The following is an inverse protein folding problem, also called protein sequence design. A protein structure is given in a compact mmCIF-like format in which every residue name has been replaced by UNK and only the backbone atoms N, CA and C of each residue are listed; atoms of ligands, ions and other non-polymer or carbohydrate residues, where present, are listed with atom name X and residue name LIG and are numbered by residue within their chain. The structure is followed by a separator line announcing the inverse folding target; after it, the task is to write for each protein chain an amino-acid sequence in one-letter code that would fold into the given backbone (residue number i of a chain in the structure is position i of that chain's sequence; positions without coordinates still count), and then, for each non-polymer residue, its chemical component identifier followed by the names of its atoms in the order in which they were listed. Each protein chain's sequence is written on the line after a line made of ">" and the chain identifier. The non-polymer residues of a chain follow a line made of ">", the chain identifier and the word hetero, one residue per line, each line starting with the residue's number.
data_IF_081629640098
#
_entry.id   IF_081629640098
#
_cell.length_a   1.000
_cell.length_b   1.000
_cell.length_c   1.000
_cell.angle_alpha   90.00
_cell.angle_beta   90.00
_cell.angle_gamma   90.00
#
_symmetry.space_group_name_H-M   'P 1'
#
loop_
_entity.id
_entity.type
_entity.pdbx_description
1 polymer ?
#
# COMPACT_ATOMS: atom_id res chain seq x y z
N UNK A 1 -17.95 10.45 0.67
CA UNK A 1 -17.37 9.93 -0.20
C UNK A 1 -16.95 10.61 -1.42
N UNK A 2 -15.54 11.52 -1.51
CA UNK A 2 -15.31 12.14 -2.33
C UNK A 2 -14.47 11.71 -3.78
N UNK A 3 -13.94 10.39 -3.50
CA UNK A 3 -13.02 9.63 -4.15
C UNK A 3 -13.30 8.35 -4.90
N UNK A 4 -14.85 8.31 -4.85
CA UNK A 4 -14.88 7.51 -5.60
C UNK A 4 -14.62 7.23 -7.02
N UNK A 5 -14.39 8.04 -7.85
CA UNK A 5 -13.94 8.96 -9.79
C UNK A 5 -12.85 8.38 -9.92
N UNK A 6 -12.01 8.30 -9.24
CA UNK A 6 -10.17 7.74 -9.96
C UNK A 6 -10.16 5.94 -9.51
N UNK A 7 -10.21 4.90 -10.58
CA UNK A 7 -9.91 3.85 -10.77
C UNK A 7 -9.97 2.69 -10.13
N UNK A 8 -10.74 1.62 -10.12
CA UNK A 8 -11.14 0.16 -9.42
C UNK A 8 -11.02 0.26 -8.01
N UNK A 9 -11.60 -0.62 -7.83
CA UNK A 9 -11.51 -1.30 -6.18
C UNK A 9 -10.25 -1.78 -5.60
N UNK A 10 -9.46 -0.73 -5.43
CA UNK A 10 -8.10 -0.64 -4.77
C UNK A 10 -8.67 -1.04 -3.16
N UNK A 11 -7.89 -2.05 -3.47
CA UNK A 11 -7.67 -2.07 -1.43
C UNK A 11 -7.01 -1.34 -1.16
N UNK A 12 -6.91 -0.69 -0.16
CA UNK A 12 -6.09 0.18 0.81
C UNK A 12 -6.02 -0.29 2.28
N UNK A 13 -4.48 -0.72 2.98
CA UNK A 13 -4.11 -1.26 4.19
C UNK A 13 -3.46 0.23 4.58
N UNK A 14 -2.70 -0.30 5.85
CA UNK A 14 -2.15 0.87 7.25
C UNK A 14 -1.15 -0.34 7.50
N UNK A 15 0.20 0.20 7.06
CA UNK A 15 1.39 -0.82 7.62
C UNK A 15 2.24 0.17 8.27
N UNK A 16 2.75 -0.54 9.86
CA UNK A 16 3.69 0.25 10.84
C UNK A 16 4.78 0.08 9.96
N UNK A 17 5.65 1.02 9.41
CA UNK A 17 7.27 1.27 9.43
C UNK A 17 7.82 1.74 10.17
N UNK A 18 8.87 1.30 10.41
CA UNK A 18 9.75 1.53 11.12
C UNK A 18 10.39 2.62 11.10
N UNK A 19 10.79 3.20 9.61
CA UNK A 19 11.47 4.27 8.45
C UNK A 19 10.52 4.40 7.22
N UNK A 20 9.35 4.85 7.50
CA UNK A 20 8.52 5.12 6.09
C UNK A 20 9.33 6.29 5.26
N UNK A 21 8.71 6.41 4.05
CA UNK A 21 8.84 6.93 3.02
C UNK A 21 8.78 8.60 3.36
N UNK A 22 10.14 8.94 3.20
CA UNK A 22 9.71 10.73 3.58
C UNK A 22 8.78 11.52 2.78
N UNK A 23 8.27 11.99 4.05
CA UNK A 23 6.56 13.21 3.29
C UNK A 23 7.51 13.95 1.92
N UNK A 24 7.16 13.82 0.64
CA UNK A 24 7.13 14.66 -0.47
C UNK A 24 6.92 16.36 0.49
N UNK A 25 7.91 16.72 -1.01
CA UNK A 25 7.44 18.68 0.00
C UNK A 25 6.04 19.07 -0.17
N UNK A 26 5.52 19.03 -1.43
CA UNK A 26 4.33 19.39 -2.48
C UNK A 26 3.22 18.80 -1.43
N UNK A 27 2.96 17.78 -0.58
CA UNK A 27 1.72 17.09 -0.16
C UNK A 27 1.35 17.93 0.99
N UNK A 28 -0.10 18.45 0.53
CA UNK A 28 -1.07 19.01 1.66
C UNK A 28 -2.15 17.81 2.24
N UNK A 29 -1.89 18.41 3.69
CA UNK A 29 -2.61 17.28 4.57
C UNK A 29 -2.13 16.42 5.49
N UNK A 30 -2.73 15.26 5.99
CA UNK A 30 -1.59 14.80 7.10
C UNK A 30 -1.36 13.11 6.14
N UNK A 31 0.40 13.39 6.30
CA UNK A 31 0.91 12.66 6.00
C UNK A 31 0.63 11.28 6.20
N UNK A 32 0.61 10.31 5.71
CA UNK A 32 0.38 8.73 6.28
C UNK A 32 1.79 7.57 5.39
N UNK A 33 2.52 7.83 6.32
CA UNK A 33 4.02 7.03 5.38
C UNK A 33 3.73 5.66 5.49
N UNK A 34 2.55 5.35 5.93
CA UNK A 34 2.08 3.95 6.29
C UNK A 34 0.90 3.37 5.28
N UNK A 35 0.75 3.91 4.82
CA UNK A 35 -0.81 4.24 4.03
C UNK A 35 -0.20 3.20 2.40
N UNK A 36 -0.64 1.68 2.21
CA UNK A 36 -0.68 0.98 0.71
C UNK A 36 -1.75 1.05 0.32
N UNK A 37 -1.58 1.83 -1.33
CA UNK A 37 -2.61 2.04 -1.90
C UNK A 37 -2.75 0.54 -3.13
N UNK A 38 -3.31 -0.16 -3.72
CA UNK A 38 -3.08 -1.41 -4.34
C UNK A 38 -4.39 -0.89 -5.66
N UNK A 39 -3.44 -0.58 -6.43
CA UNK A 39 -4.19 0.46 -8.00
C UNK A 39 -4.52 -0.65 -9.18
N UNK A 40 -4.30 -1.64 -9.07
CA UNK A 40 -4.73 -3.28 -10.21
C UNK A 40 -3.37 -3.65 -10.51
N UNK A 41 -2.41 -2.42 -10.54
CA UNK A 41 -0.84 -2.57 -11.95
C UNK A 41 0.24 -2.04 -11.04
N UNK A 42 -0.05 -1.34 -9.99
CA UNK A 42 0.88 -0.55 -9.21
C UNK A 42 0.68 -0.79 -7.56
N UNK A 43 1.53 -0.60 -6.58
CA UNK A 43 1.60 -0.27 -5.26
C UNK A 43 2.44 0.78 -4.61
N UNK A 44 1.60 1.64 -4.18
CA UNK A 44 2.08 3.36 -3.50
C UNK A 44 2.07 2.98 -2.05
N UNK A 45 3.19 3.51 -1.59
CA UNK A 45 2.88 3.79 -0.62
C UNK A 45 3.26 5.07 0.52
N UNK A 46 2.48 5.52 1.30
CA UNK A 46 2.75 7.13 1.57
C UNK A 46 1.92 8.08 0.81
N UNK A 47 1.01 8.43 1.21
CA UNK A 47 -0.04 9.66 0.72
C UNK A 47 -0.10 10.30 1.73
N UNK A 48 -1.25 11.75 1.51
CA UNK A 48 -1.80 12.57 2.44
C UNK A 48 -3.27 11.99 2.76
N UNK A 49 -3.58 11.88 3.77
CA UNK A 49 -4.90 11.65 4.00
C UNK A 49 -5.42 12.53 5.98
N UNK A 50 -6.53 13.11 5.46
CA UNK A 50 -6.56 14.41 5.67
C UNK A 50 -8.19 14.26 6.87
N UNK A 51 -8.84 13.44 6.88
CA UNK A 51 -9.74 13.05 8.23
C UNK A 51 -9.30 12.28 9.50
N UNK A 52 -9.18 12.39 10.68
CA UNK A 52 -8.41 12.13 11.66
C UNK A 52 -9.35 11.02 12.49
N UNK A 53 -10.79 10.48 11.88
CA UNK A 53 -10.99 9.58 12.90
C UNK A 53 -11.24 7.74 11.95
N UNK A 54 -11.28 8.12 10.63
CA UNK A 54 -11.20 6.64 10.17
C UNK A 54 -9.71 6.12 9.45
N UNK A 55 -8.99 6.95 9.47
CA UNK A 55 -7.42 6.82 9.11
C UNK A 55 -6.35 6.74 9.68
N UNK A 56 -6.62 6.52 11.05
CA UNK A 56 -5.54 5.75 11.77
C UNK A 56 -5.30 4.67 12.18
N UNK A 57 -6.60 3.66 11.62
CA UNK A 57 -6.75 2.30 11.61
C UNK A 57 -7.36 0.88 10.62
N UNK A 58 -7.53 2.23 9.31
CA UNK A 58 -8.60 1.79 8.03
C UNK A 58 -10.32 1.82 8.95
N UNK A 59 -10.82 1.13 7.87
CA UNK A 59 -12.61 0.92 8.42
C UNK A 59 -12.36 -0.50 7.89
N UNK A 60 -11.62 -1.82 8.16
CA UNK A 60 -11.57 -3.26 7.73
C UNK A 60 -10.74 -3.41 9.08
N UNK A 61 -10.98 -4.97 9.53
CA UNK A 61 -10.71 -6.01 10.23
C UNK A 61 -9.38 -5.96 10.28
N UNK A 62 -8.65 -6.03 10.81
CA UNK A 62 -7.39 -6.32 10.93
C UNK A 62 -6.98 -7.87 9.98
N UNK A 63 -5.89 -8.13 9.28
CA UNK A 63 -5.67 -9.13 8.52
C UNK A 63 -4.95 -10.10 9.45
N UNK A 64 -5.52 -11.49 10.24
CA UNK A 64 -5.10 -12.25 11.43
C UNK A 64 -3.80 -12.67 10.67
N UNK A 65 -3.10 -12.85 11.56
CA UNK A 65 -1.22 -14.16 10.99
C UNK A 65 -1.60 -15.12 10.15
N UNK A 66 -1.12 -15.01 9.40
CA UNK A 66 -0.95 -16.66 8.34
C UNK A 66 -2.57 -16.89 7.88
N UNK A 67 -3.41 -15.36 7.78
CA UNK A 67 -4.41 -15.77 6.73
C UNK A 67 -4.52 -15.15 5.35
N UNK A 68 -5.21 -15.64 4.64
CA UNK A 68 -5.10 -15.08 3.04
C UNK A 68 -6.05 -13.88 2.95
N UNK A 69 -5.90 -12.38 2.24
CA UNK A 69 -7.18 -11.96 1.82
C UNK A 69 -6.36 -12.44 0.18
N UNK A 70 -7.62 -12.18 -0.63
CA UNK A 70 -7.93 -11.92 -2.23
C UNK A 70 -8.50 -10.51 -2.70
N UNK A 71 -8.62 -10.09 -3.52
CA UNK A 71 -8.88 -8.82 -3.92
C UNK A 71 -8.79 -8.21 -5.46
N UNK A 72 -9.44 -8.27 -6.35
CA UNK A 72 -9.13 -8.09 -7.83
C UNK A 72 -7.92 -9.05 -8.33
N UNK A 73 -6.54 -8.57 -8.84
CA UNK A 73 -5.48 -9.55 -9.05
C UNK A 73 -4.73 -9.79 -8.03
N UNK A 74 -5.07 -9.81 -7.19
CA UNK A 74 -3.79 -9.50 -5.74
C UNK A 74 -4.54 -10.70 -4.92
N UNK A 75 -3.25 -11.29 -4.29
CA UNK A 75 -3.60 -12.24 -3.31
C UNK A 75 -2.76 -12.06 -2.17
N UNK A 76 -2.83 -11.43 -1.07
CA UNK A 76 -2.15 -11.04 0.50
C UNK A 76 -2.04 -11.98 1.32
N UNK A 77 -1.01 -12.35 1.88
CA UNK A 77 -0.82 -13.11 2.88
C UNK A 77 0.33 -12.48 4.21
N UNK A 78 -0.50 -12.65 5.59
CA UNK A 78 0.16 -12.43 6.50
C UNK A 78 1.09 -13.84 7.03
N UNK A 79 2.39 -13.13 7.25
CA UNK A 79 3.41 -13.94 8.12
C UNK A 79 3.66 -13.50 9.67
N UNK A 80 4.48 -13.94 10.34
CA UNK A 80 4.85 -13.29 11.51
C UNK A 80 5.24 -11.54 11.72
N UNK A 81 5.93 -11.63 10.33
CA UNK A 81 6.66 -10.37 10.55
C UNK A 81 6.23 -9.24 9.32
N UNK A 82 5.45 -10.22 8.36
CA UNK A 82 4.98 -9.33 6.92
C UNK A 82 3.95 -9.94 6.50
N UNK A 83 3.85 -8.59 5.56
CA UNK A 83 2.77 -9.11 4.42
C UNK A 83 2.56 -8.92 3.25
N UNK A 84 2.87 -10.37 2.06
CA UNK A 84 3.24 -10.47 1.25
C UNK A 84 2.02 -10.50 0.06
N UNK A 85 2.24 -9.75 -0.74
CA UNK A 85 0.97 -9.53 -1.91
C UNK A 85 1.75 -10.18 -3.20
N UNK A 86 1.23 -10.66 -3.68
CA UNK A 86 1.37 -10.91 -5.07
C UNK A 86 0.02 -10.87 -6.29
N UNK A 87 0.59 -9.89 -7.32
CA UNK A 87 -0.41 -9.79 -8.32
C UNK A 87 -0.21 -10.70 -9.71
N UNK A 88 -1.56 -11.59 -9.47
CA UNK A 88 -1.15 -12.78 -10.39
C UNK A 88 -1.31 -12.69 -11.59
N UNK A 89 -1.55 -11.02 -12.12
CA UNK A 89 -2.05 -10.80 -13.59
C UNK A 89 -0.96 -10.33 -14.16
N UNK A 90 0.02 -9.81 -13.31
CA UNK A 90 1.41 -9.11 -13.48
C UNK A 90 2.48 -9.81 -13.09
N UNK A 91 2.43 -10.83 -12.86
CA UNK A 91 3.09 -11.68 -12.43
C UNK A 91 4.26 -11.00 -11.55
N UNK A 92 4.30 -10.61 -10.29
CA UNK A 92 4.86 -9.15 -9.54
C UNK A 92 4.14 -9.75 -8.04
N UNK A 93 5.14 -9.36 -7.30
CA UNK A 93 5.04 -9.53 -5.53
C UNK A 93 5.74 -7.89 -5.13
N UNK A 94 5.09 -7.61 -3.87
CA UNK A 94 5.78 -6.83 -3.08
C UNK A 94 5.42 -8.24 -1.48
N UNK A 95 6.33 -7.14 -0.35
CA UNK A 95 6.81 -7.72 0.53
C UNK A 95 6.72 -6.36 1.61
N UNK A 96 5.85 -6.58 2.44
CA UNK A 96 5.76 -4.89 3.61
C UNK A 96 5.82 -6.14 4.98
N UNK A 97 7.14 -5.44 5.42
CA UNK A 97 7.71 -5.50 6.97
C UNK A 97 7.92 -3.96 7.69
N UNK A 98 8.13 -3.87 8.54
CA UNK A 98 8.43 -2.84 9.49
C UNK A 98 9.69 -2.21 9.08
N UNK A 99 10.68 -2.97 8.49
CA UNK A 99 11.85 -2.55 7.59
C UNK A 99 11.68 -1.96 6.26
N UNK A 100 10.35 -2.16 5.84
CA UNK A 100 9.98 -1.59 4.61
C UNK A 100 9.77 -2.15 3.46
N UNK A 101 9.70 -1.62 2.34
CA UNK A 101 8.36 -2.38 1.19
C UNK A 101 9.86 -3.03 0.22
N UNK A 102 9.71 -4.52 0.00
CA UNK A 102 10.68 -5.19 -1.19
C UNK A 102 9.62 -5.54 -2.43
N UNK A 103 10.44 -5.56 -3.30
CA UNK A 103 9.56 -5.80 -4.94
C UNK A 103 10.07 -6.77 -5.25
N UNK A 104 9.54 -8.38 -5.62
CA UNK A 104 9.70 -9.23 -6.45
C UNK A 104 9.09 -9.06 -7.56
N UNK A 105 9.60 -10.35 -8.42
CA UNK A 105 9.43 -10.94 -9.70
C UNK A 105 9.77 -9.37 -10.93
N UNK A 106 9.00 -9.19 -11.65
CA UNK A 106 8.94 -7.70 -12.56
C UNK A 106 8.93 -6.43 -12.16
N UNK A 107 8.40 -6.66 -10.53
CA UNK A 107 8.03 -5.67 -9.49
C UNK A 107 9.37 -4.40 -9.37
N UNK A 108 9.54 -3.46 -9.57
CA UNK A 108 10.40 -2.37 -9.30
C UNK A 108 10.18 -1.07 -8.70
N UNK A 109 10.74 -0.54 -8.07
CA UNK A 109 10.82 1.31 -7.35
C UNK A 109 10.66 1.81 -8.94
N UNK A 110 9.45 2.61 -8.79
CA UNK A 110 9.93 4.03 -9.96
C UNK A 110 10.20 5.32 -9.17
N UNK A 111 10.26 6.40 -10.35
CA UNK A 111 10.10 7.39 -9.93
C UNK A 111 8.35 7.76 -9.01
N UNK A 112 8.02 7.51 -7.80
CA UNK A 112 6.79 8.04 -7.36
C UNK A 112 5.93 9.21 -7.91
N UNK A 113 4.51 9.46 -8.16
CA UNK A 113 3.97 10.64 -9.14
C UNK A 113 4.17 11.75 -7.72
N UNK A 114 3.23 13.14 -7.96
CA UNK A 114 3.95 14.14 -7.01
C UNK A 114 2.54 13.54 -5.66
N UNK A 115 2.77 13.74 -4.79
CA UNK A 115 2.36 13.50 -3.40
C UNK A 115 2.32 12.03 -3.12
N UNK A 116 2.94 11.09 -3.11
CA UNK A 116 3.25 9.40 -3.37
C UNK A 116 4.78 9.32 -2.29
N UNK A 117 4.81 8.49 -1.60
CA UNK A 117 6.06 8.34 -0.68
C UNK A 117 7.16 7.26 -1.95
N UNK A 118 6.93 6.06 -2.33
CA UNK A 118 7.41 5.19 -2.84
C UNK A 118 5.76 4.70 -4.21
N UNK A 119 6.68 4.17 -5.22
CA UNK A 119 5.54 3.56 -6.30
C UNK A 119 6.36 2.19 -6.35
N UNK A 120 5.83 0.97 -6.70
CA UNK A 120 6.15 -0.13 -7.32
C UNK A 120 5.00 -1.10 -8.87
N UNK A 121 5.68 -0.84 -9.45
CA UNK A 121 5.18 -1.30 -10.86
C UNK A 121 6.03 -1.91 -11.36
N UNK A 122 5.67 -2.96 -12.46
CA UNK A 122 5.69 -3.62 -13.59
C UNK A 122 5.22 -3.14 -15.00
#
# INVERSE_FOLDING_TARGET
>A
MTDAKHGSPGLACLVEFTNPPPRPQDVYGQWKGGWVDFDGGSVQVGSAHGDPGRFASGQGRALPTDTSLSFADYRCRTDANALVCVNYAKQSAVRLSADGADAYACAQQVTPPPGIGARYVC
#
